data_IF_964079110606
#
_entry.id   IF_964079110606
#
_cell.length_a   1.000
_cell.length_b   1.000
_cell.length_c   1.000
_cell.angle_alpha   90.00
_cell.angle_beta   90.00
_cell.angle_gamma   90.00
#
_symmetry.space_group_name_H-M   'P 1'
#
loop_
_entity.id
_entity.type
_entity.pdbx_description
1 polymer ?
#
# COMPACT_ATOMS: atom_id res chain seq x y z
N UNK A 1 71.35 -37.98 -9.54
CA UNK A 1 70.43 -37.10 -10.35
C UNK A 1 68.83 -37.59 -9.94
N UNK A 2 67.71 -36.65 -9.78
CA UNK A 2 66.35 -36.71 -9.46
C UNK A 2 65.58 -37.04 -10.62
N UNK A 3 64.90 -38.56 -10.56
CA UNK A 3 63.76 -38.88 -11.53
C UNK A 3 62.37 -38.18 -10.82
N UNK A 4 61.69 -37.38 -11.42
CA UNK A 4 60.54 -36.70 -11.34
C UNK A 4 59.17 -37.10 -12.31
N UNK A 5 58.49 -37.95 -11.90
CA UNK A 5 57.22 -38.65 -12.66
C UNK A 5 55.81 -37.53 -13.34
N UNK A 6 55.67 -37.27 -14.00
CA UNK A 6 54.12 -36.47 -14.24
C UNK A 6 53.03 -36.63 -13.01
N UNK A 7 52.77 -35.28 -12.61
CA UNK A 7 52.17 -35.66 -11.67
C UNK A 7 50.77 -35.83 -12.47
N UNK A 8 49.60 -36.39 -12.65
CA UNK A 8 48.07 -36.51 -13.02
C UNK A 8 47.94 -34.97 -12.47
N UNK A 9 46.98 -34.54 -13.50
CA UNK A 9 46.11 -32.97 -12.94
C UNK A 9 44.93 -33.66 -12.81
N UNK A 10 44.59 -34.38 -11.54
CA UNK A 10 43.35 -34.06 -11.12
C UNK A 10 42.33 -33.04 -11.00
N UNK A 11 41.72 -33.27 -11.75
CA UNK A 11 40.58 -31.83 -12.34
C UNK A 11 39.55 -31.77 -11.09
N UNK A 12 39.83 -31.28 -10.35
CA UNK A 12 38.79 -31.18 -8.99
C UNK A 12 37.40 -30.03 -9.45
N UNK A 13 36.70 -30.22 -9.96
CA UNK A 13 35.65 -30.03 -10.48
C UNK A 13 34.97 -29.73 -9.29
N UNK A 14 34.85 -28.97 -8.53
CA UNK A 14 33.75 -29.13 -7.39
C UNK A 14 31.58 -29.61 -7.67
N UNK A 15 31.68 -30.86 -6.66
CA UNK A 15 30.37 -31.14 -7.41
C UNK A 15 29.28 -29.29 -7.39
N UNK A 16 28.70 -29.39 -8.74
CA UNK A 16 27.91 -28.57 -8.94
C UNK A 16 26.31 -28.63 -7.85
N UNK A 17 26.17 -27.40 -6.87
CA UNK A 17 25.24 -27.45 -6.30
C UNK A 17 23.58 -27.70 -6.67
N UNK A 18 23.20 -28.66 -6.49
CA UNK A 18 21.96 -28.84 -6.90
C UNK A 18 20.88 -27.24 -6.71
N UNK A 19 21.36 -26.31 -5.62
CA UNK A 19 20.47 -24.99 -6.09
C UNK A 19 21.19 -24.21 -7.76
N UNK A 20 22.10 -24.21 -7.77
CA UNK A 20 22.71 -23.96 -10.03
C UNK A 20 22.27 -24.50 -10.87
N UNK A 21 21.57 -25.42 -10.48
CA UNK A 21 20.62 -26.35 -11.79
C UNK A 21 19.43 -25.76 -11.74
N UNK A 22 18.64 -25.75 -10.41
CA UNK A 22 17.07 -25.08 -10.32
C UNK A 22 17.18 -23.40 -10.56
N UNK A 23 18.56 -22.87 -10.36
CA UNK A 23 18.34 -20.96 -10.76
C UNK A 23 18.60 -20.93 -12.13
N UNK A 24 18.91 -22.33 -12.92
CA UNK A 24 19.20 -22.02 -14.19
C UNK A 24 17.49 -22.51 -14.82
N UNK A 25 16.95 -23.34 -14.45
CA UNK A 25 15.25 -23.80 -14.95
C UNK A 25 14.68 -22.41 -14.71
N UNK A 26 14.81 -21.87 -12.92
CA UNK A 26 13.73 -20.55 -13.03
C UNK A 26 14.38 -19.40 -13.41
N UNK A 27 15.79 -19.38 -14.50
CA UNK A 27 16.12 -18.38 -15.35
C UNK A 27 15.44 -18.60 -16.99
N UNK A 28 15.50 -20.09 -17.24
CA UNK A 28 14.84 -19.98 -18.20
C UNK A 28 12.97 -20.33 -18.15
N UNK A 29 12.62 -20.96 -17.52
CA UNK A 29 11.47 -20.25 -17.32
C UNK A 29 11.10 -18.78 -17.03
N UNK A 30 11.35 -18.24 -16.50
CA UNK A 30 11.69 -16.75 -16.40
C UNK A 30 11.82 -15.59 -18.39
N UNK A 31 12.67 -16.33 -19.09
CA UNK A 31 12.73 -16.05 -20.04
C UNK A 31 12.06 -16.30 -21.22
N UNK A 32 10.73 -18.18 -20.61
CA UNK A 32 9.92 -18.26 -21.40
C UNK A 32 8.85 -17.48 -21.18
N UNK A 33 8.53 -17.04 -19.70
CA UNK A 33 7.36 -15.99 -19.19
C UNK A 33 7.29 -14.59 -20.07
N UNK A 34 8.38 -14.15 -20.12
CA UNK A 34 8.71 -12.62 -21.04
C UNK A 34 8.32 -13.08 -22.68
N UNK A 35 8.90 -13.99 -23.17
CA UNK A 35 8.23 -14.79 -25.02
C UNK A 35 6.82 -15.23 -24.64
N UNK A 36 6.03 -15.42 -23.75
CA UNK A 36 4.48 -15.59 -23.64
C UNK A 36 3.77 -13.87 -23.61
N UNK A 37 4.96 -12.78 -22.88
CA UNK A 37 4.30 -11.78 -22.63
C UNK A 37 4.11 -10.65 -24.05
N UNK A 38 5.65 -10.96 -24.62
CA UNK A 38 5.72 -10.24 -26.16
C UNK A 38 4.27 -10.70 -26.80
N UNK A 39 4.58 -12.30 -27.32
CA UNK A 39 3.16 -13.03 -27.67
C UNK A 39 2.33 -12.26 -27.51
N UNK A 40 1.38 -12.14 -26.24
CA UNK A 40 0.43 -11.38 -25.78
C UNK A 40 0.19 -9.71 -25.87
N UNK A 41 1.44 -8.95 -26.46
CA UNK A 41 1.10 -7.94 -27.02
C UNK A 41 1.06 -7.71 -28.23
N UNK A 42 2.11 -8.92 -29.19
CA UNK A 42 1.59 -9.27 -30.66
C UNK A 42 0.23 -9.57 -30.71
N UNK A 43 -0.54 -10.59 -30.20
CA UNK A 43 -1.97 -10.73 -30.24
C UNK A 43 -2.49 -9.42 -30.35
N UNK A 44 -2.60 -8.69 -29.18
CA UNK A 44 -3.51 -7.64 -29.35
C UNK A 44 -3.34 -6.74 -30.31
N UNK A 45 -1.99 -6.19 -30.85
CA UNK A 45 -1.99 -5.29 -32.16
C UNK A 45 -1.71 -6.02 -33.28
N UNK A 46 -2.24 -6.67 -33.69
CA UNK A 46 -2.67 -7.50 -34.81
C UNK A 46 -4.17 -7.46 -34.97
N UNK A 47 -4.36 -6.59 -35.97
CA UNK A 47 -5.53 -6.16 -36.42
C UNK A 47 -6.39 -7.18 -37.83
N UNK A 48 -5.63 -8.32 -37.69
CA UNK A 48 -6.13 -8.79 -38.87
C UNK A 48 -6.92 -10.52 -38.11
N UNK A 49 -7.02 -9.88 -36.79
CA UNK A 49 -7.30 -11.30 -35.65
C UNK A 49 -8.99 -10.94 -35.18
N UNK A 50 -9.96 -11.90 -35.14
CA UNK A 50 -11.24 -11.16 -34.68
C UNK A 50 -10.73 -10.91 -32.76
N UNK A 51 -12.20 -10.12 -32.56
CA UNK A 51 -11.88 -9.98 -31.33
C UNK A 51 -12.47 -11.31 -30.31
N UNK A 52 -12.62 -12.25 -30.98
CA UNK A 52 -12.96 -13.65 -29.63
C UNK A 52 -11.39 -14.31 -29.92
N UNK A 53 -11.17 -14.66 -31.37
CA UNK A 53 -9.59 -14.94 -31.45
C UNK A 53 -8.52 -14.38 -30.75
N UNK A 54 -8.67 -13.43 -30.45
CA UNK A 54 -7.40 -12.04 -29.64
C UNK A 54 -8.00 -12.86 -28.09
N UNK A 55 -8.96 -12.64 -28.04
CA UNK A 55 -9.55 -13.32 -26.59
C UNK A 55 -9.20 -14.45 -26.57
N UNK A 56 -9.47 -15.48 -26.68
CA UNK A 56 -9.17 -16.74 -26.42
C UNK A 56 -7.57 -16.84 -26.59
N UNK A 57 -6.91 -16.32 -27.61
CA UNK A 57 -5.39 -16.47 -28.04
C UNK A 57 -4.80 -15.85 -26.66
N UNK A 58 -5.23 -14.92 -26.19
CA UNK A 58 -4.91 -14.07 -25.28
C UNK A 58 -4.63 -14.86 -23.82
N UNK A 59 -6.03 -15.42 -23.35
CA UNK A 59 -6.62 -16.52 -22.53
C UNK A 59 -5.25 -17.64 -22.56
N UNK A 60 -5.49 -18.24 -23.45
CA UNK A 60 -4.36 -19.41 -23.51
C UNK A 60 -3.09 -19.02 -23.19
N UNK A 61 -2.63 -17.82 -23.94
CA UNK A 61 -0.73 -17.68 -23.09
C UNK A 61 -1.03 -17.14 -21.75
N UNK A 62 -2.12 -16.09 -21.40
CA UNK A 62 -2.11 -16.00 -19.77
C UNK A 62 -2.09 -17.30 -18.75
N UNK A 63 -2.72 -18.50 -19.47
CA UNK A 63 -3.01 -19.80 -18.80
C UNK A 63 -1.77 -20.23 -18.34
N UNK A 64 -0.62 -19.77 -19.55
CA UNK A 64 0.71 -20.75 -19.63
C UNK A 64 1.41 -19.98 -19.14
N UNK A 65 1.48 -18.63 -19.18
CA UNK A 65 2.23 -17.65 -17.47
C UNK A 65 1.64 -18.25 -16.38
N UNK A 66 0.78 -18.87 -16.11
CA UNK A 66 0.07 -18.97 -14.49
C UNK A 66 1.18 -20.22 -14.15
N UNK A 67 0.99 -20.99 -15.04
CA UNK A 67 1.79 -22.50 -15.17
C UNK A 67 3.04 -22.47 -14.94
N UNK A 68 3.78 -21.26 -15.83
CA UNK A 68 5.03 -21.17 -15.13
C UNK A 68 5.59 -20.75 -13.88
N UNK A 69 4.35 -19.47 -13.64
CA UNK A 69 4.75 -18.72 -12.03
C UNK A 69 4.42 -19.77 -11.39
N UNK A 70 3.68 -20.83 -11.51
CA UNK A 70 3.16 -22.11 -10.33
C UNK A 70 4.84 -22.74 -10.36
N UNK A 71 5.09 -23.03 -11.23
CA UNK A 71 6.52 -24.25 -11.82
C UNK A 71 7.60 -23.31 -10.29
N UNK A 72 7.72 -22.26 -11.16
CA UNK A 72 8.75 -21.38 -10.56
C UNK A 72 8.88 -20.99 -8.86
N UNK A 73 7.00 -20.94 -8.67
CA UNK A 73 7.07 -21.19 -7.34
C UNK A 73 7.50 -22.81 -6.17
N UNK A 74 7.10 -23.89 -7.02
CA UNK A 74 7.50 -25.12 -6.76
C UNK A 74 9.15 -24.96 -6.44
N UNK A 75 9.57 -25.10 -7.61
CA UNK A 75 11.20 -25.30 -7.38
C UNK A 75 11.43 -24.33 -6.48
N UNK A 76 11.06 -23.09 -6.00
CA UNK A 76 11.40 -22.36 -5.38
C UNK A 76 11.33 -22.98 -3.26
N UNK A 77 10.41 -23.47 -3.50
CA UNK A 77 9.96 -24.10 -2.36
C UNK A 77 10.49 -25.59 -2.34
N UNK A 78 10.66 -26.13 -3.09
CA UNK A 78 11.85 -27.30 -2.84
C UNK A 78 13.30 -26.63 -2.10
N UNK A 79 13.37 -25.70 -3.46
CA UNK A 79 14.89 -25.53 -2.49
C UNK A 79 14.88 -24.46 -1.53
N UNK A 80 13.79 -23.89 -0.74
CA UNK A 80 14.16 -23.88 0.56
C UNK A 80 13.79 -24.92 1.55
N UNK A 81 12.98 -25.82 1.43
CA UNK A 81 12.67 -27.37 1.92
C UNK A 81 14.40 -27.73 2.08
N UNK A 82 14.85 -28.12 0.89
CA UNK A 82 16.11 -28.73 1.00
C UNK A 82 17.46 -28.13 1.64
N UNK A 83 17.12 -26.74 1.60
CA UNK A 83 18.58 -26.25 2.48
C UNK A 83 17.96 -26.45 3.97
N UNK A 84 16.75 -26.56 4.38
CA UNK A 84 16.21 -26.73 5.45
C UNK A 84 16.95 -28.04 6.02
N UNK A 85 16.33 -29.16 5.37
CA UNK A 85 16.90 -30.54 5.53
C UNK A 85 18.35 -30.94 5.94
N UNK A 86 19.10 -29.74 5.06
CA UNK A 86 20.54 -29.56 4.72
C UNK A 86 21.25 -29.40 6.12
N UNK A 87 20.42 -28.17 6.45
CA UNK A 87 20.73 -27.43 8.06
C UNK A 87 20.62 -28.60 8.94
N UNK A 88 19.43 -29.42 9.05
CA UNK A 88 18.91 -30.33 10.37
C UNK A 88 20.34 -31.47 10.30
N UNK A 89 20.81 -31.71 8.95
CA UNK A 89 21.43 -32.71 9.18
C UNK A 89 23.44 -32.85 9.24
N UNK A 90 23.05 -31.75 9.59
CA UNK A 90 24.58 -31.25 9.68
C UNK A 90 24.91 -30.56 11.58
N UNK A 91 23.63 -30.52 11.90
CA UNK A 91 23.33 -30.71 13.48
C UNK A 91 23.99 -32.00 14.50
N UNK A 92 23.76 -33.06 13.75
CA UNK A 92 23.62 -34.51 14.39
C UNK A 92 24.89 -35.00 14.49
N UNK A 93 26.20 -34.14 14.24
CA UNK A 93 27.57 -34.45 14.46
C UNK A 93 28.31 -33.77 15.57
N UNK A 94 27.87 -33.08 16.39
CA UNK A 94 28.88 -32.08 16.99
C UNK A 94 28.22 -32.64 18.52
N UNK A 95 28.59 -32.88 19.97
CA UNK A 95 27.53 -33.32 20.97
C UNK A 95 28.84 -32.35 22.28
N UNK A 96 28.53 -31.53 22.87
CA UNK A 96 28.81 -31.33 24.56
C UNK A 96 29.95 -30.03 23.71
N UNK A 97 29.05 -28.77 24.90
CA UNK A 97 28.68 -28.52 26.14
C UNK A 97 27.64 -27.80 26.94
N UNK A 98 27.33 -27.83 27.79
CA UNK A 98 26.89 -27.02 28.49
C UNK A 98 26.37 -25.36 28.29
N UNK A 99 25.45 -24.90 28.53
CA UNK A 99 24.29 -25.42 29.36
C UNK A 99 22.56 -24.72 28.97
N UNK A 100 21.96 -25.26 29.40
CA UNK A 100 20.23 -24.68 28.62
C UNK A 100 20.27 -23.01 29.29
N UNK A 101 20.32 -22.50 27.67
CA UNK A 101 18.75 -21.55 27.39
C UNK A 101 18.17 -22.47 26.76
N UNK A 102 17.16 -22.39 27.38
CA UNK A 102 15.69 -23.24 26.48
C UNK A 102 15.30 -22.09 25.40
N UNK A 103 16.24 -22.45 23.85
CA UNK A 103 15.40 -22.18 22.97
C UNK A 103 14.27 -22.96 22.95
N UNK A 104 13.09 -22.76 23.34
CA UNK A 104 11.54 -23.36 23.04
C UNK A 104 11.43 -22.64 21.96
N UNK A 105 11.37 -23.71 20.97
CA UNK A 105 10.95 -23.89 19.46
C UNK A 105 9.92 -22.79 19.79
N UNK A 106 9.70 -22.23 18.57
CA UNK A 106 9.13 -21.20 18.62
C UNK A 106 7.64 -21.99 17.79
N UNK A 107 6.73 -21.19 19.15
CA UNK A 107 5.49 -22.66 19.19
C UNK A 107 4.78 -22.16 17.98
N UNK A 108 4.01 -23.01 17.27
CA UNK A 108 3.05 -23.09 15.97
C UNK A 108 2.08 -22.02 15.72
N UNK A 109 1.63 -21.40 16.79
CA UNK A 109 1.12 -20.42 17.22
C UNK A 109 1.61 -19.05 16.85
N UNK A 110 2.91 -18.86 17.68
CA UNK A 110 3.76 -17.78 16.92
C UNK A 110 4.74 -17.31 16.00
N UNK A 111 4.78 -18.74 15.21
CA UNK A 111 5.16 -18.71 13.89
C UNK A 111 4.29 -18.34 12.96
N UNK A 112 2.88 -18.61 13.01
CA UNK A 112 1.44 -17.98 12.05
C UNK A 112 1.49 -17.15 12.59
N UNK A 113 1.68 -16.07 13.69
CA UNK A 113 1.32 -14.86 14.20
C UNK A 113 2.32 -14.36 13.64
N UNK A 114 3.96 -14.58 13.47
CA UNK A 114 5.06 -13.75 12.71
C UNK A 114 4.98 -13.41 11.07
N UNK A 115 4.02 -14.57 10.61
CA UNK A 115 4.08 -14.68 9.59
C UNK A 115 2.74 -13.88 8.72
N UNK A 116 1.85 -13.22 9.94
CA UNK A 116 0.54 -12.51 9.77
C UNK A 116 1.16 -11.19 10.33
N UNK A 117 2.03 -11.15 11.01
CA UNK A 117 2.65 -9.51 11.06
C UNK A 117 3.43 -9.29 10.09
N UNK A 118 4.51 -10.19 9.06
CA UNK A 118 4.83 -9.59 8.31
C UNK A 118 4.19 -9.74 7.06
N UNK A 119 3.11 -10.08 6.71
CA UNK A 119 2.19 -9.81 5.63
C UNK A 119 1.51 -8.70 5.84
N UNK A 120 0.68 -7.80 6.98
CA UNK A 120 0.61 -6.84 7.47
C UNK A 120 1.60 -5.71 6.99
N UNK A 121 2.69 -6.05 7.48
CA UNK A 121 3.91 -5.11 7.80
C UNK A 121 4.14 -5.00 5.78
N UNK A 122 4.78 -6.09 5.36
CA UNK A 122 4.51 -5.90 3.84
C UNK A 122 3.64 -4.87 3.26
N UNK A 123 2.21 -4.98 3.48
CA UNK A 123 0.88 -4.77 2.89
C UNK A 123 1.26 -2.84 3.44
N UNK A 124 1.38 -2.54 4.37
CA UNK A 124 1.68 -1.30 5.10
C UNK A 124 2.77 -0.84 4.46
N UNK A 125 3.88 -0.84 3.72
CA UNK A 125 5.22 -0.97 2.97
C UNK A 125 4.79 -0.54 1.77
N UNK A 126 3.90 -1.56 1.08
CA UNK A 126 3.19 -1.10 -0.50
C UNK A 126 2.16 -0.02 -0.24
N UNK A 127 1.40 0.13 0.93
CA UNK A 127 0.82 1.30 0.71
C UNK A 127 1.07 2.45 1.00
N UNK A 128 2.14 2.91 1.66
CA UNK A 128 3.39 3.58 2.04
C UNK A 128 4.09 4.32 0.55
N UNK A 129 4.50 3.38 -0.69
CA UNK A 129 5.32 3.52 -1.15
C UNK A 129 4.10 3.83 -2.48
N UNK A 130 3.12 3.64 -2.68
CA UNK A 130 1.67 3.78 -3.37
C UNK A 130 1.37 5.50 -3.08
N UNK A 131 1.41 5.91 -1.93
CA UNK A 131 0.73 7.04 -1.45
C UNK A 131 2.52 8.44 -1.77
N UNK A 132 3.61 7.54 -1.80
CA UNK A 132 4.92 9.09 -1.92
C UNK A 132 4.71 8.82 -3.28
N UNK A 133 4.03 7.63 -4.13
CA UNK A 133 4.20 7.93 -5.36
C UNK A 133 3.31 8.58 -6.26
N UNK A 134 1.85 8.66 -5.77
CA UNK A 134 1.06 9.44 -5.49
C UNK A 134 0.97 11.28 -5.42
N UNK A 135 2.16 11.80 -4.51
CA UNK A 135 2.44 12.84 -3.81
C UNK A 135 3.64 13.24 -4.59
N UNK A 136 4.37 12.50 -5.67
CA UNK A 136 5.56 13.03 -6.47
C UNK A 136 4.87 12.75 -7.93
N UNK A 137 3.62 12.46 -8.25
CA UNK A 137 2.92 12.81 -9.37
C UNK A 137 1.73 13.60 -8.92
N UNK A 138 1.44 14.23 -7.61
CA UNK A 138 0.32 15.48 -7.40
C UNK A 138 1.85 16.67 -7.38
N UNK A 139 2.91 16.53 -7.05
CA UNK A 139 3.87 17.73 -7.35
C UNK A 139 4.25 17.90 -8.64
N UNK A 140 4.61 16.54 -9.53
CA UNK A 140 4.86 16.77 -11.00
C UNK A 140 4.02 17.71 -11.89
N UNK A 141 2.76 17.12 -11.55
CA UNK A 141 1.40 17.69 -12.29
C UNK A 141 1.44 19.38 -11.70
N UNK A 142 1.79 19.92 -10.04
CA UNK A 142 1.87 21.18 -9.76
C UNK A 142 3.16 22.10 -10.63
N UNK A 143 4.13 21.39 -10.68
CA UNK A 143 5.16 22.35 -10.83
C UNK A 143 4.91 21.75 -12.82
N UNK A 144 4.24 21.32 -13.22
CA UNK A 144 4.17 21.51 -14.93
C UNK A 144 3.16 22.47 -15.12
N UNK A 145 1.80 22.43 -14.31
CA UNK A 145 0.66 23.50 -14.34
C UNK A 145 1.02 24.97 -14.11
N UNK A 146 1.98 25.12 -12.91
CA UNK A 146 2.44 26.36 -12.96
C UNK A 146 3.39 27.09 -14.22
N UNK A 147 4.46 26.08 -14.78
CA UNK A 147 4.92 26.45 -15.71
C UNK A 147 4.29 26.61 -16.79
N UNK A 148 3.35 26.11 -16.89
CA UNK A 148 2.32 25.95 -18.66
C UNK A 148 1.71 27.82 -18.08
N UNK A 149 1.46 27.92 -16.74
CA UNK A 149 0.69 29.11 -16.99
C UNK A 149 2.03 30.80 -16.45
N UNK A 150 2.95 29.99 -16.35
CA UNK A 150 4.18 30.84 -16.33
C UNK A 150 5.02 31.19 -17.75
N UNK A 151 4.95 30.57 -18.43
CA UNK A 151 5.81 30.52 -20.21
C UNK A 151 5.07 31.22 -20.70
N UNK A 152 5.15 32.86 -20.67
CA UNK A 152 4.96 33.48 -21.61
C UNK A 152 5.98 34.46 -21.55
N UNK A 153 6.55 35.08 -22.69
CA UNK A 153 7.41 36.24 -22.71
C UNK A 153 6.44 37.69 -22.70
N UNK A 154 5.68 37.76 -22.34
CA UNK A 154 4.74 39.16 -22.06
C UNK A 154 3.64 39.01 -21.01
N UNK A 155 3.54 39.86 -19.67
CA UNK A 155 3.23 39.86 -18.48
C UNK A 155 1.56 40.49 -19.22
N UNK A 156 0.93 39.86 -19.55
CA UNK A 156 -0.84 39.58 -19.53
C UNK A 156 -1.37 39.40 -18.20
N UNK A 157 -2.03 41.33 -17.61
CA UNK A 157 -2.42 40.80 -16.43
C UNK A 157 -4.24 39.72 -16.22
N UNK A 158 -4.31 39.34 -17.49
CA UNK A 158 -5.37 38.07 -17.42
C UNK A 158 -4.66 36.55 -16.84
N UNK A 159 -3.39 36.54 -16.77
CA UNK A 159 -2.86 35.28 -16.90
C UNK A 159 -2.64 35.65 -15.54
N UNK A 160 -2.10 36.84 -15.32
CA UNK A 160 -1.94 36.68 -13.68
C UNK A 160 -3.24 36.45 -12.57
N UNK A 161 -4.08 37.11 -12.81
CA UNK A 161 -5.24 36.69 -12.75
C UNK A 161 -5.56 34.89 -12.64
N UNK A 162 -5.76 34.36 -14.04
CA UNK A 162 -5.68 33.15 -13.59
C UNK A 162 -4.66 32.37 -12.70
N UNK A 163 -3.13 32.75 -12.49
CA UNK A 163 -2.22 32.13 -12.27
C UNK A 163 -2.67 32.20 -10.42
N UNK A 164 -3.49 33.44 -10.01
CA UNK A 164 -3.83 34.00 -8.76
C UNK A 164 -5.09 32.71 -8.45
N UNK A 165 -5.85 32.58 -8.92
CA UNK A 165 -6.79 31.54 -9.31
C UNK A 165 -6.91 30.34 -9.12
N UNK A 166 -5.60 30.05 -9.76
CA UNK A 166 -5.28 28.40 -9.86
C UNK A 166 -4.39 28.09 -8.52
N UNK A 167 -3.48 29.33 -8.13
CA UNK A 167 -2.92 29.10 -7.01
C UNK A 167 -3.91 28.96 -5.86
N UNK A 168 -4.90 29.88 -5.47
CA UNK A 168 -5.90 29.32 -4.49
C UNK A 168 -6.80 28.50 -4.51
N UNK A 169 -7.10 27.72 -6.14
CA UNK A 169 -8.53 26.68 -5.97
C UNK A 169 -7.45 24.95 -6.27
N UNK A 170 -6.64 24.58 -7.49
CA UNK A 170 -5.73 24.20 -7.83
C UNK A 170 -4.83 23.80 -6.96
N UNK A 171 -3.80 24.78 -6.92
CA UNK A 171 -2.76 23.93 -6.09
C UNK A 171 -2.83 24.32 -4.79
N UNK A 172 -3.88 24.79 -4.20
CA UNK A 172 -4.05 24.72 -2.68
C UNK A 172 -4.38 23.48 -2.42
N UNK A 173 -6.14 23.27 -3.05
CA UNK A 173 -6.25 21.46 -3.49
C UNK A 173 -5.22 20.22 -3.27
N UNK A 174 -4.05 20.61 -4.25
CA UNK A 174 -3.25 19.72 -4.75
C UNK A 174 -1.99 19.59 -3.16
N UNK A 175 -1.87 20.62 -2.69
CA UNK A 175 -1.53 21.03 -1.08
C UNK A 175 -1.94 19.93 -0.27
N UNK A 176 -3.02 20.50 -0.21
CA UNK A 176 -4.35 19.53 0.81
C UNK A 176 -4.44 17.83 0.70
N UNK A 177 -4.29 17.12 -0.20
CA UNK A 177 -3.94 15.69 -0.78
C UNK A 177 -2.76 15.82 -0.23
N UNK A 178 -1.81 16.02 -0.74
CA UNK A 178 -0.60 15.71 -0.41
C UNK A 178 -0.25 15.77 0.79
N UNK A 179 -0.44 16.77 1.89
CA UNK A 179 -0.44 16.84 3.54
C UNK A 179 -1.32 15.63 4.30
N UNK A 180 -2.80 15.51 3.75
CA UNK A 180 -3.14 14.15 4.03
C UNK A 180 -2.86 13.03 3.62
N UNK A 181 -2.10 12.85 2.23
CA UNK A 181 -0.92 11.68 2.03
C UNK A 181 0.12 11.23 3.11
N UNK A 182 0.35 12.61 3.59
CA UNK A 182 2.10 12.97 4.13
C UNK A 182 1.01 12.05 5.92
N UNK A 183 0.30 12.57 6.21
CA UNK A 183 -0.51 11.94 7.68
C UNK A 183 -0.53 10.24 7.74
N UNK A 184 -1.39 10.31 6.01
CA UNK A 184 -1.81 8.49 6.30
C UNK A 184 -0.27 8.03 5.66
N UNK A 185 0.76 8.50 5.60
CA UNK A 185 2.22 7.77 5.96
C UNK A 185 2.84 7.79 7.27
N UNK A 186 2.71 8.83 7.77
CA UNK A 186 2.82 8.91 9.14
C UNK A 186 2.31 8.09 9.97
N UNK A 187 0.68 7.65 9.52
CA UNK A 187 -0.06 6.76 10.38
C UNK A 187 0.47 5.44 9.72
N UNK A 188 0.99 4.91 8.47
CA UNK A 188 1.63 3.78 7.78
C UNK A 188 3.16 3.35 8.76
N UNK A 189 3.71 4.46 9.01
CA UNK A 189 5.13 4.32 9.65
C UNK A 189 5.36 4.05 11.06
N UNK A 190 4.05 4.49 11.93
CA UNK A 190 4.13 4.45 13.32
C UNK A 190 4.02 2.84 13.15
N UNK A 191 2.57 2.72 12.53
CA UNK A 191 1.90 1.07 12.90
C UNK A 191 3.11 0.05 12.51
N UNK A 192 3.88 0.27 11.18
CA UNK A 192 5.09 -0.52 11.00
C UNK A 192 6.23 -0.35 12.23
N UNK A 193 6.07 0.45 12.75
CA UNK A 193 6.93 0.24 13.98
C UNK A 193 6.47 -0.69 15.21
N UNK A 194 5.02 -0.33 15.10
CA UNK A 194 4.21 -1.45 16.31
C UNK A 194 4.07 -2.89 15.75
N UNK A 195 4.12 -3.11 14.82
CA UNK A 195 4.86 -4.70 14.15
C UNK A 195 5.77 -5.45 14.47
N UNK A 196 7.05 -4.22 14.00
CA UNK A 196 8.10 -4.53 14.48
C UNK A 196 8.56 -4.65 15.38
N UNK A 197 8.29 -3.79 16.71
CA UNK A 197 8.04 -4.05 17.85
C UNK A 197 7.29 -5.42 18.47
N UNK A 198 6.25 -5.87 17.88
CA UNK A 198 5.79 -7.01 18.23
C UNK A 198 6.39 -8.69 17.65
N UNK A 199 7.22 -8.36 16.76
CA UNK A 199 8.35 -9.39 16.14
C UNK A 199 9.08 -9.85 17.33
N UNK A 200 9.59 -8.76 17.83
CA UNK A 200 10.87 -8.35 18.87
C UNK A 200 10.68 -8.84 20.01
N UNK A 201 9.53 -8.58 20.32
CA UNK A 201 8.90 -8.46 21.50
C UNK A 201 9.34 -10.51 21.95
N UNK A 202 9.80 -10.85 22.96
CA UNK A 202 9.85 -12.58 23.07
C UNK A 202 8.74 -13.08 23.68
N UNK A 203 8.07 -14.60 23.06
CA UNK A 203 6.52 -14.20 23.46
C UNK A 203 6.80 -14.34 25.07
N UNK A 204 5.58 -13.66 25.74
CA UNK A 204 5.16 -13.71 26.74
C UNK A 204 4.16 -14.94 26.54
N UNK A 205 3.97 -15.80 27.20
CA UNK A 205 2.81 -16.93 27.66
C UNK A 205 1.90 -16.58 28.14
N UNK A 206 1.27 -15.54 27.21
CA UNK A 206 -0.38 -15.05 27.80
C UNK A 206 -1.57 -16.13 27.78
N UNK A 207 -1.36 -16.86 29.07
CA UNK A 207 -2.81 -18.21 29.15
C UNK A 207 -3.66 -17.56 29.21
N UNK A 208 -4.00 -17.04 27.72
CA UNK A 208 -5.47 -17.14 27.51
C UNK A 208 -6.47 -16.03 28.07
N UNK A 209 -6.87 -15.13 27.19
CA UNK A 209 -7.93 -14.18 26.93
C UNK A 209 -8.50 -14.09 25.39
N UNK A 210 -9.97 -14.68 25.21
CA UNK A 210 -9.82 -14.62 24.15
C UNK A 210 -11.17 -13.01 24.65
N UNK A 211 -11.06 -12.22 23.55
CA UNK A 211 -11.54 -11.22 23.42
C UNK A 211 -13.36 -11.71 23.43
N UNK A 212 -14.23 -10.88 24.94
CA UNK A 212 -15.32 -11.52 25.08
C UNK A 212 -16.19 -10.22 24.47
N UNK A 213 -17.19 -10.47 23.34
CA UNK A 213 -18.01 -10.08 23.00
C UNK A 213 -19.17 -9.92 23.88
N UNK A 214 -19.14 -8.53 23.98
CA UNK A 214 -20.66 -8.28 24.60
C UNK A 214 -20.95 -6.64 23.94
N UNK A 215 -21.73 -6.46 23.50
CA UNK A 215 -22.36 -5.17 23.20
C UNK A 215 -23.63 -5.50 24.18
N UNK A 216 -24.33 -4.37 24.46
CA UNK A 216 -25.33 -3.78 25.41
C UNK A 216 -25.36 -2.65 25.27
N UNK A 217 -26.58 -1.66 25.02
CA UNK A 217 -27.20 -0.65 24.63
C UNK A 217 -28.16 -0.47 26.50
N UNK A 218 -28.14 0.87 26.75
CA UNK A 218 -29.21 1.74 27.72
C UNK A 218 -28.28 1.52 29.02
N UNK A 219 -28.04 3.13 29.46
CA UNK A 219 -29.67 4.28 29.83
C UNK A 219 -29.96 4.28 31.21
N UNK A 220 -29.79 5.31 31.58
CA UNK A 220 -30.37 5.97 32.81
C UNK A 220 -30.65 5.22 34.50
N UNK A 221 -30.32 5.73 35.56
CA UNK A 221 -30.75 7.21 35.98
C UNK A 221 -30.52 7.42 37.27
N UNK A 222 -29.97 8.13 38.37
CA UNK A 222 -30.79 8.57 39.24
C UNK A 222 -29.64 10.19 39.63
N UNK A 223 -29.92 11.51 39.66
CA UNK A 223 -30.33 12.42 40.56
C UNK A 223 -29.73 12.21 42.13
N UNK A 224 -29.29 12.63 43.28
CA UNK A 224 -29.84 13.93 43.67
C UNK A 224 -29.10 14.91 44.27
N UNK A 225 -28.77 16.18 44.55
CA UNK A 225 -29.75 17.35 45.55
C UNK A 225 -28.52 18.99 45.35
N UNK A 226 -29.02 19.63 45.29
CA UNK A 226 -28.56 21.40 45.69
C UNK A 226 -27.59 21.51 46.01
N UNK A 227 -27.38 23.24 45.32
CA UNK A 227 -26.34 23.74 45.91
C UNK A 227 -26.95 25.45 45.46
N UNK A 228 -27.84 25.71 46.16
CA UNK A 228 -28.36 27.34 45.95
C UNK A 228 -27.38 28.29 45.04
N UNK A 229 -28.60 28.69 44.39
CA UNK A 229 -28.95 30.45 44.02
C UNK A 229 -27.89 31.34 44.07
N UNK A 230 -27.44 32.62 43.11
CA UNK A 230 -28.29 34.21 43.55
C UNK A 230 -28.73 34.29 41.67
N UNK A 231 -29.58 35.48 41.36
CA UNK A 231 -30.27 35.85 40.48
C UNK A 231 -29.72 37.54 40.24
N UNK A 232 -29.56 37.55 38.77
CA UNK A 232 -29.44 39.01 38.21
C UNK A 232 -29.47 39.39 36.77
N UNK A 233 -30.19 39.79 36.42
CA UNK A 233 -30.35 40.39 35.00
C UNK A 233 -31.54 41.55 35.37
N UNK A 234 -31.23 43.11 34.99
CA UNK A 234 -31.68 43.82 33.64
C UNK A 234 -30.26 44.13 32.86
N UNK A 235 -30.14 44.65 31.64
CA UNK A 235 -31.33 45.02 30.55
C UNK A 235 -30.99 46.79 30.46
N UNK A 236 -30.49 47.03 29.33
CA UNK A 236 -30.94 49.10 28.87
C UNK A 236 -29.47 48.88 28.12
N UNK A 237 -30.07 49.64 26.50
CA UNK A 237 -30.47 50.86 26.32
C UNK A 237 -29.08 51.78 26.12
N UNK A 238 -29.37 52.62 24.97
CA UNK A 238 -30.01 53.11 23.40
C UNK A 238 -29.30 53.51 22.68
N UNK A 239 -29.51 53.24 21.41
CA UNK A 239 -29.64 54.79 19.88
C UNK A 239 -28.48 55.07 19.87
N UNK A 240 -28.31 55.61 18.35
CA UNK A 240 -29.45 55.29 17.25
C UNK A 240 -27.88 56.12 16.24
N UNK A 241 -27.71 56.61 14.50
CA UNK A 241 -28.63 56.15 13.71
C UNK A 241 -27.84 56.77 12.73
N UNK A 242 -27.93 56.47 10.92
CA UNK A 242 -28.89 56.37 10.10
C UNK A 242 -28.50 55.17 9.24
N UNK A 243 -29.24 54.64 7.64
CA UNK A 243 -30.34 54.77 7.37
C UNK A 243 -29.39 55.22 5.79
N UNK A 244 -29.90 54.05 4.66
CA UNK A 244 -30.56 54.66 3.89
C UNK A 244 -31.13 53.91 3.06
N UNK A 245 -32.13 53.87 1.65
CA UNK A 245 -32.62 52.93 1.47
C UNK A 245 -32.52 52.90 0.09
N UNK A 246 -34.24 51.69 -0.70
CA UNK A 246 -33.96 51.57 -2.06
C UNK A 246 -33.49 51.26 -3.10
N UNK A 247 -34.09 50.78 -4.38
CA UNK A 247 -34.83 50.01 -4.11
C UNK A 247 -35.56 49.13 -5.31
N UNK A 248 -36.59 48.72 -5.63
CA UNK A 248 -37.73 47.45 -6.46
C UNK A 248 -36.97 47.19 -7.71
N UNK A 249 -37.27 45.57 -7.49
CA UNK A 249 -38.07 44.82 -8.76
C UNK A 249 -38.53 44.87 -10.00
N UNK A 250 -38.13 43.96 -11.20
CA UNK A 250 -39.04 44.00 -11.66
C UNK A 250 -39.28 42.08 -12.06
N UNK A 251 -40.26 41.97 -13.03
CA UNK A 251 -40.57 40.03 -12.80
C UNK A 251 -40.30 39.50 -13.88
N UNK A 252 -40.14 38.16 -14.19
CA UNK A 252 -40.85 37.19 -14.79
C UNK A 252 -40.18 35.81 -14.96
N UNK A 253 -41.10 35.31 -15.20
CA UNK A 253 -40.89 33.25 -14.71
C UNK A 253 -41.95 32.41 -15.63
N UNK A 254 -41.54 31.33 -16.08
CA UNK A 254 -40.45 30.45 -16.10
C UNK A 254 -39.71 29.61 -17.09
N UNK A 255 -38.64 29.42 -17.62
CA UNK A 255 -39.32 27.61 -17.55
C UNK A 255 -37.99 26.70 -18.25
N UNK A 256 -37.39 25.61 -17.98
CA UNK A 256 -36.85 24.50 -18.91
C UNK A 256 -35.42 24.09 -19.08
N UNK A 257 -34.66 23.18 -18.76
CA UNK A 257 -33.85 22.47 -18.98
C UNK A 257 -32.27 22.87 -19.52
N UNK A 258 -31.37 22.60 -19.19
CA UNK A 258 -30.10 21.54 -19.98
C UNK A 258 -29.95 20.93 -18.59
N UNK A 259 -29.47 19.35 -18.81
CA UNK A 259 -28.94 18.39 -17.87
C UNK A 259 -27.78 18.28 -17.60
N UNK A 260 -26.87 18.55 -16.63
CA UNK A 260 -25.98 17.83 -16.09
C UNK A 260 -25.47 16.83 -15.08
N UNK A 261 -25.29 15.74 -14.85
CA UNK A 261 -25.30 15.24 -14.04
C UNK A 261 -24.43 14.93 -13.15
N UNK A 262 -24.86 15.34 -11.54
CA UNK A 262 -23.18 15.44 -10.55
C UNK A 262 -22.71 14.07 -10.85
N UNK A 263 -21.83 12.98 -10.71
CA UNK A 263 -21.35 12.21 -10.62
C UNK A 263 -20.94 11.79 -8.74
N UNK A 264 -22.11 11.04 -8.46
CA UNK A 264 -21.83 10.70 -7.27
C UNK A 264 -20.94 10.33 -6.56
N UNK A 265 -20.02 10.36 -5.61
CA UNK A 265 -19.63 9.95 -5.08
C UNK A 265 -19.60 8.50 -3.96
N UNK A 266 -19.41 7.87 -4.43
CA UNK A 266 -19.95 6.08 -3.90
C UNK A 266 -18.92 5.99 -2.46
N UNK A 267 -19.50 6.70 -1.77
CA UNK A 267 -19.15 6.27 0.30
C UNK A 267 -19.00 4.89 0.64
N UNK A 268 -18.24 4.44 0.61
CA UNK A 268 -18.02 2.78 1.03
C UNK A 268 -18.09 3.21 2.66
N UNK A 269 -19.00 2.21 3.08
CA UNK A 269 -19.55 2.20 4.62
C UNK A 269 -18.69 1.14 5.30
N UNK A 270 -17.97 1.36 5.94
CA UNK A 270 -16.50 0.20 6.55
C UNK A 270 -17.00 -0.08 7.84
N UNK A 271 -18.20 -1.22 8.54
CA UNK A 271 -17.82 -1.36 9.78
C UNK A 271 -17.24 -2.47 10.27
N UNK A 272 -17.10 -2.85 11.32
CA UNK A 272 -15.78 -3.27 12.29
C UNK A 272 -17.35 -4.37 13.02
#
# INVERSE_FOLDING_TARGET
MNSISPATKNSFTPPASPTSNRDKEIQGLMQQKVKFNEQIQVVKSNDELDTKTKAERIKSLTSSIAQIDSRIAQIKAEEMEEKNKLQQMDQTKQQQSKPEKQQQTPSMSHLIKHSQTYDQMGKLIGLRDKMQSSIHTIEGETRFDRIVLENDTHSDLGKTQMLENAEHTVFQKKREVVQDLESHIGKANHKLGELADEIHKPGRYDSGQLPRSVGSTKEESQEIDRGKSAVSKPKGSTTDEEILEQGRVSSSVPNKASESAASAYSSVDIRI
#
